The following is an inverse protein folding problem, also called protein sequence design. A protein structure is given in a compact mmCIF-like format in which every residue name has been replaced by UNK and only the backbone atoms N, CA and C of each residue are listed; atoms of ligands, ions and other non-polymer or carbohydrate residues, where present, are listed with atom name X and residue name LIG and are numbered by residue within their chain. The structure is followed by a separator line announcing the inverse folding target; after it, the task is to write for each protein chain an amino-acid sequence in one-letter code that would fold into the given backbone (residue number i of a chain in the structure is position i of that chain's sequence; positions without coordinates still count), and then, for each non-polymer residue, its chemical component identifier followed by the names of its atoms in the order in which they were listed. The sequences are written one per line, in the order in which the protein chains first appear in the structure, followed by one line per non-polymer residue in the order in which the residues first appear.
data_IF_083744948545
#
_entry.id   IF_083744948545
#
_cell.length_a   1.000
_cell.length_b   1.000
_cell.length_c   1.000
_cell.angle_alpha   90.00
_cell.angle_beta   90.00
_cell.angle_gamma   90.00
#
_symmetry.space_group_name_H-M   'P 1'
#
loop_
_entity.id
_entity.type
_entity.pdbx_description
1 polymer ?
#
# COMPACT_ATOMS: atom_id res chain seq x y z
N UNK A 1 28.97 13.97 -3.26
CA UNK A 1 27.39 13.79 -3.42
C UNK A 1 26.28 14.68 -4.01
N UNK A 2 25.88 14.26 -4.60
CA UNK A 2 25.56 14.45 -6.25
C UNK A 2 24.06 15.79 -5.12
N UNK A 3 24.12 16.91 -5.77
CA UNK A 3 22.91 17.35 -5.46
C UNK A 3 21.83 17.80 -6.58
N UNK A 4 20.56 17.18 -6.08
CA UNK A 4 19.21 17.41 -6.78
C UNK A 4 18.83 18.68 -7.63
N UNK A 5 18.67 19.06 -8.94
CA UNK A 5 18.60 19.85 -9.49
C UNK A 5 16.93 19.59 -9.74
N UNK A 6 16.32 20.96 -9.27
CA UNK A 6 14.88 21.08 -8.59
C UNK A 6 14.10 21.60 -10.70
N UNK A 7 14.40 22.22 -11.52
CA UNK A 7 14.23 22.62 -12.76
C UNK A 7 15.54 21.99 -13.66
N UNK A 8 15.58 20.76 -14.16
CA UNK A 8 16.75 20.30 -15.14
C UNK A 8 16.24 20.68 -16.47
N UNK A 9 15.20 21.04 -16.99
CA UNK A 9 14.69 21.61 -17.95
C UNK A 9 14.17 22.83 -18.08
N UNK A 10 14.82 23.86 -16.94
CA UNK A 10 14.47 24.94 -17.31
C UNK A 10 12.69 25.35 -17.30
N UNK A 11 11.69 24.16 -16.93
CA UNK A 11 10.43 24.81 -17.05
C UNK A 11 9.95 24.01 -15.86
N UNK A 12 9.42 24.55 -15.12
CA UNK A 12 8.91 23.27 -13.89
C UNK A 12 7.73 22.62 -14.50
N UNK A 13 7.24 23.17 -15.18
CA UNK A 13 6.18 22.19 -15.03
C UNK A 13 6.24 20.61 -16.36
N UNK A 14 7.33 21.08 -17.14
CA UNK A 14 7.91 19.81 -17.97
C UNK A 14 8.53 18.95 -17.15
N UNK A 15 9.41 19.45 -16.03
CA UNK A 15 10.27 18.65 -15.09
C UNK A 15 8.89 17.56 -14.36
N UNK A 16 7.99 18.56 -14.06
CA UNK A 16 6.85 17.95 -13.17
C UNK A 16 6.47 16.80 -13.62
N UNK A 17 6.21 16.75 -15.35
CA UNK A 17 5.86 15.67 -16.33
C UNK A 17 6.56 14.84 -16.69
N UNK A 18 7.93 15.34 -16.66
CA UNK A 18 9.16 14.02 -16.67
C UNK A 18 9.14 13.07 -15.64
N UNK A 19 9.27 13.77 -13.99
CA UNK A 19 9.17 13.11 -13.14
C UNK A 19 7.91 12.35 -12.94
N UNK A 20 6.92 12.53 -13.17
CA UNK A 20 5.81 11.72 -13.27
C UNK A 20 5.87 10.55 -14.35
N UNK A 21 7.09 10.02 -15.18
CA UNK A 21 7.24 9.28 -16.55
C UNK A 21 7.06 7.76 -15.43
N UNK A 22 8.46 7.36 -14.43
CA UNK A 22 8.06 6.28 -13.93
C UNK A 22 6.48 5.62 -13.10
N UNK A 23 5.96 6.47 -12.61
CA UNK A 23 4.97 6.14 -11.95
C UNK A 23 4.02 5.74 -12.89
N UNK A 24 3.69 6.94 -14.05
CA UNK A 24 2.71 6.41 -15.48
C UNK A 24 2.92 4.90 -15.34
N UNK A 25 4.09 5.24 -15.89
CA UNK A 25 4.62 3.97 -16.70
C UNK A 25 4.42 2.24 -15.84
N UNK A 26 4.70 2.65 -14.30
CA UNK A 26 4.10 1.13 -13.67
C UNK A 26 3.28 1.43 -13.69
N UNK A 27 1.89 1.88 -13.45
CA UNK A 27 0.86 2.50 -13.26
C UNK A 27 0.29 1.73 -14.61
N UNK A 28 0.63 1.96 -16.41
CA UNK A 28 0.26 1.39 -17.07
C UNK A 28 1.01 -0.15 -17.55
N UNK A 29 1.89 -0.42 -17.22
CA UNK A 29 2.56 -1.73 -16.95
C UNK A 29 1.17 -2.68 -16.10
N UNK A 30 1.05 -2.00 -15.15
CA UNK A 30 0.42 -3.10 -13.88
C UNK A 30 -1.39 -3.29 -14.45
N UNK A 31 -1.73 -1.61 -14.94
CA UNK A 31 -3.46 -1.63 -15.29
C UNK A 31 -3.82 -2.34 -16.54
N UNK A 32 -3.20 -1.95 -17.43
CA UNK A 32 -3.31 -2.15 -19.20
C UNK A 32 -2.49 -3.14 -19.59
N UNK A 33 -1.47 -3.62 -19.13
CA UNK A 33 -0.76 -4.60 -19.75
C UNK A 33 -0.86 -5.65 -19.18
N UNK A 34 -1.41 -5.52 -17.67
CA UNK A 34 -1.41 -6.70 -16.73
C UNK A 34 -0.19 -7.57 -16.42
N UNK A 35 0.99 -6.57 -16.36
CA UNK A 35 2.16 -7.54 -16.29
C UNK A 35 2.74 -7.52 -15.04
N UNK A 36 3.29 -8.96 -14.47
CA UNK A 36 3.66 -9.04 -13.14
C UNK A 36 4.15 -8.16 -12.66
N UNK A 37 3.66 -8.40 -11.27
CA UNK A 37 4.41 -6.98 -10.53
C UNK A 37 5.68 -6.67 -10.10
N UNK A 38 6.35 -7.60 -10.25
CA UNK A 38 8.67 -7.99 -9.91
C UNK A 38 8.76 -7.43 -11.75
N UNK A 39 7.69 -7.66 -12.79
CA UNK A 39 8.57 -7.16 -14.22
C UNK A 39 8.46 -5.62 -14.19
N UNK A 40 7.01 -5.51 -13.47
CA UNK A 40 6.71 -4.00 -13.92
C UNK A 40 7.41 -3.23 -12.85
N UNK A 41 8.19 -3.53 -11.57
CA UNK A 41 8.75 -2.82 -10.91
C UNK A 41 10.13 -2.65 -11.24
N UNK A 42 10.97 -3.51 -11.87
CA UNK A 42 12.12 -3.65 -12.58
C UNK A 42 12.05 -2.76 -13.73
N UNK A 43 11.20 -2.69 -14.15
CA UNK A 43 11.18 -1.84 -15.53
C UNK A 43 11.15 -0.56 -15.16
N UNK A 44 10.22 -0.18 -13.95
CA UNK A 44 9.91 1.32 -13.32
C UNK A 44 11.20 1.86 -13.00
N UNK A 45 12.13 0.70 -12.33
CA UNK A 45 13.58 1.15 -11.69
C UNK A 45 14.33 1.43 -12.74
N UNK A 46 14.77 0.91 -14.18
CA UNK A 46 15.65 1.13 -15.36
C UNK A 46 14.87 2.38 -15.81
N UNK A 47 13.92 2.59 -16.03
CA UNK A 47 13.07 4.23 -16.16
C UNK A 47 13.93 5.18 -15.74
N UNK A 48 14.01 5.04 -14.14
CA UNK A 48 13.64 6.01 -12.97
C UNK A 48 15.51 6.18 -12.77
N UNK A 49 15.95 5.36 -13.17
CA UNK A 49 18.10 5.42 -13.43
C UNK A 49 18.20 5.96 -14.56
N UNK A 50 17.45 5.60 -15.98
CA UNK A 50 17.82 6.26 -17.31
C UNK A 50 17.69 7.55 -17.18
N UNK A 51 16.18 7.97 -16.32
CA UNK A 51 15.88 9.76 -16.65
C UNK A 51 16.89 10.55 -15.22
N UNK A 52 17.06 9.26 -13.87
CA UNK A 52 17.92 10.57 -13.64
C UNK A 52 19.64 10.01 -13.61
N UNK A 53 20.14 9.52 -15.12
CA UNK A 53 21.55 9.86 -15.37
C UNK A 53 21.21 10.81 -16.41
N UNK A 54 20.25 10.45 -17.66
CA UNK A 54 19.97 11.58 -18.70
C UNK A 54 19.23 13.07 -18.48
N UNK A 55 18.40 13.03 -17.51
CA UNK A 55 17.64 14.34 -17.49
C UNK A 55 18.14 15.07 -15.98
N UNK A 56 18.44 14.42 -14.66
CA UNK A 56 18.97 14.98 -13.86
C UNK A 56 20.46 15.19 -13.82
N UNK A 57 20.45 14.46 -14.99
CA UNK A 57 22.44 14.45 -15.28
C UNK A 57 23.22 13.97 -14.06
N UNK A 58 22.73 12.77 -13.13
CA UNK A 58 23.12 11.99 -11.61
C UNK A 58 24.53 11.52 -12.29
N UNK A 59 26.04 11.77 -11.54
CA UNK A 59 26.89 11.06 -12.10
C UNK A 59 26.65 9.36 -11.85
N UNK A 60 27.15 8.53 -12.93
CA UNK A 60 26.69 7.05 -12.86
C UNK A 60 27.52 6.37 -11.67
N UNK A 61 28.54 6.71 -10.89
CA UNK A 61 29.05 5.86 -9.59
C UNK A 61 27.93 6.34 -8.41
N UNK A 62 27.29 7.71 -8.23
CA UNK A 62 26.18 8.21 -7.03
C UNK A 62 25.32 7.42 -7.74
N UNK A 63 24.89 7.17 -8.90
CA UNK A 63 23.24 7.04 -9.37
C UNK A 63 23.29 5.06 -9.01
N UNK A 64 24.24 4.21 -9.12
CA UNK A 64 24.60 3.36 -8.61
C UNK A 64 24.71 2.86 -7.43
N UNK A 65 24.99 3.87 -6.85
CA UNK A 65 25.08 3.76 -5.11
C UNK A 65 23.46 3.75 -4.71
N UNK A 66 22.53 4.87 -5.18
CA UNK A 66 21.69 5.14 -5.00
C UNK A 66 20.81 4.14 -5.15
N UNK A 67 20.77 3.51 -6.51
CA UNK A 67 20.16 2.45 -6.87
C UNK A 67 20.49 1.45 -6.28
N UNK A 68 21.76 0.69 -5.71
CA UNK A 68 21.43 -0.26 -5.07
C UNK A 68 21.22 -0.12 -3.23
N UNK A 69 21.58 0.71 -3.07
CA UNK A 69 20.85 0.93 -1.47
C UNK A 69 19.78 1.53 -1.15
N UNK A 70 18.96 1.99 -2.33
CA UNK A 70 17.29 1.84 -2.29
C UNK A 70 16.58 0.54 -2.88
N UNK A 71 17.45 -0.65 -3.66
CA UNK A 71 17.09 -1.90 -3.53
C UNK A 71 16.91 -2.54 -2.42
N UNK A 72 18.25 -2.56 -1.83
CA UNK A 72 18.78 -3.17 -0.20
C UNK A 72 17.85 -2.79 0.53
N UNK A 73 17.48 -1.40 0.82
CA UNK A 73 16.79 -0.55 1.63
C UNK A 73 14.99 -1.53 1.56
N UNK A 74 14.73 -1.83 0.21
CA UNK A 74 13.51 -2.32 0.08
C UNK A 74 13.09 -4.08 0.33
N UNK A 75 14.49 -4.30 0.09
CA UNK A 75 14.68 -6.07 0.66
C UNK A 75 14.84 -5.85 2.16
N UNK A 76 15.24 -5.22 2.68
CA UNK A 76 15.60 -5.22 4.08
C UNK A 76 14.26 -4.63 4.71
N UNK A 77 14.04 -3.39 4.40
CA UNK A 77 12.43 -3.09 5.56
C UNK A 77 11.30 -3.65 4.61
N UNK A 78 11.01 -3.70 3.70
CA UNK A 78 9.67 -4.47 2.91
C UNK A 78 9.61 -6.37 3.01
N UNK A 79 10.69 -6.70 1.86
CA UNK A 79 10.56 -7.66 1.93
C UNK A 79 10.65 -8.52 2.84
N UNK A 80 11.28 -8.29 4.38
CA UNK A 80 11.90 -8.88 5.65
C UNK A 80 10.61 -9.03 6.26
N UNK A 81 9.82 -7.77 6.61
CA UNK A 81 8.40 -7.68 7.39
C UNK A 81 7.26 -8.39 6.41
N UNK A 82 7.25 -8.46 5.10
CA UNK A 82 6.28 -9.12 4.52
C UNK A 82 6.33 -10.75 4.70
N UNK A 83 8.04 -11.45 4.53
CA UNK A 83 8.04 -12.41 4.70
C UNK A 83 7.99 -13.00 5.94
N UNK A 84 7.73 -12.35 7.05
CA UNK A 84 7.91 -13.09 8.31
C UNK A 84 6.26 -12.87 8.55
N UNK A 85 5.53 -11.83 7.96
CA UNK A 85 3.92 -11.66 8.08
C UNK A 85 3.24 -13.07 7.21
N UNK A 86 3.86 -13.57 5.87
CA UNK A 86 3.36 -14.56 5.26
C UNK A 86 3.68 -15.74 6.20
N UNK A 87 5.18 -16.01 6.83
CA UNK A 87 5.59 -17.05 7.36
C UNK A 87 4.11 -17.33 8.54
N UNK A 88 4.28 -16.19 9.50
CA UNK A 88 3.16 -16.68 10.55
C UNK A 88 1.21 -16.67 10.47
N UNK A 89 1.23 -15.94 9.27
CA UNK A 89 -0.12 -16.43 8.77
C UNK A 89 -0.29 -17.81 8.06
N UNK A 90 0.88 -18.14 7.26
CA UNK A 90 0.64 -19.68 6.67
C UNK A 90 1.08 -20.73 8.15
N UNK A 91 1.19 -20.08 8.77
CA UNK A 91 1.90 -21.18 10.66
C UNK A 91 0.18 -21.10 11.24
N UNK A 92 -0.56 -19.78 11.39
CA UNK A 92 -1.48 -19.80 11.76
C UNK A 92 -3.04 -20.44 10.89
N UNK A 93 -3.07 -20.30 9.75
CA UNK A 93 -3.57 -21.18 8.84
C UNK A 93 -3.28 -23.06 8.95
N UNK A 94 -2.19 -23.59 8.95
CA UNK A 94 -1.84 -24.63 8.90
C UNK A 94 -2.50 -25.30 10.42
N UNK A 95 -1.82 -24.23 11.43
CA UNK A 95 -2.15 -24.75 12.91
C UNK A 95 -3.85 -24.91 13.12
N UNK A 96 -4.34 -24.33 12.35
CA UNK A 96 -6.02 -24.10 12.53
C UNK A 96 -6.52 -22.97 13.58
N UNK A 97 -5.32 -22.75 13.99
CA UNK A 97 -5.82 -21.01 14.97
C UNK A 97 -6.68 -19.97 13.94
N UNK A 98 -6.20 -19.60 12.63
CA UNK A 98 -6.78 -18.73 11.76
C UNK A 98 -8.24 -19.00 11.51
N UNK A 99 -8.85 -20.34 11.43
CA UNK A 99 -10.05 -21.06 10.74
C UNK A 99 -10.72 -21.38 12.61
N UNK A 100 -10.39 -21.05 13.68
CA UNK A 100 -10.90 -21.08 14.89
C UNK A 100 -11.33 -19.48 14.90
N UNK A 101 -10.37 -18.56 14.76
CA UNK A 101 -10.24 -16.90 14.66
C UNK A 101 -11.58 -16.73 14.00
N UNK A 102 -11.65 -17.04 12.70
CA UNK A 102 -12.27 -16.76 11.84
C UNK A 102 -14.33 -17.58 12.29
N UNK A 103 -13.75 -18.33 12.60
CA UNK A 103 -15.70 -19.19 13.21
C UNK A 103 -15.47 -18.46 14.56
N UNK A 104 -15.25 -17.75 15.19
CA UNK A 104 -15.00 -16.79 16.35
C UNK A 104 -15.73 -15.72 15.84
N UNK A 105 -14.75 -14.90 14.76
CA UNK A 105 -15.44 -13.47 14.59
C UNK A 105 -16.88 -13.83 13.78
N UNK A 106 -17.73 -14.76 12.86
CA UNK A 106 -18.25 -14.60 12.34
C UNK A 106 -19.52 -14.76 13.36
N UNK A 107 -19.05 -15.86 14.51
CA UNK A 107 -20.27 -15.80 15.40
C UNK A 107 -20.57 -14.58 16.58
N UNK A 108 -19.42 -13.77 16.47
CA UNK A 108 -19.83 -12.43 17.05
C UNK A 108 -20.36 -11.11 16.10
N UNK A 109 -20.38 -11.57 15.36
CA UNK A 109 -20.66 -10.65 13.70
C UNK A 109 -22.05 -10.47 13.97
N UNK A 110 -22.82 -11.35 14.45
CA UNK A 110 -24.36 -11.30 14.13
C UNK A 110 -24.73 -11.70 12.82
N UNK A 111 -25.96 -11.92 12.59
CA UNK A 111 -26.70 -12.54 11.44
C UNK A 111 -26.60 -11.17 10.07
N UNK A 112 -26.37 -10.07 10.34
CA UNK A 112 -26.40 -8.80 9.52
C UNK A 112 -25.37 -8.59 8.69
N UNK A 113 -25.04 -9.07 7.41
CA UNK A 113 -23.99 -8.80 6.96
C UNK A 113 -22.94 -7.10 6.57
N UNK A 114 -24.31 -6.37 7.19
CA UNK A 114 -23.78 -5.07 7.24
C UNK A 114 -22.67 -4.74 8.10
N UNK A 115 -23.21 -5.24 9.43
CA UNK A 115 -22.57 -5.72 10.67
C UNK A 115 -20.87 -6.44 10.31
N UNK A 116 -21.47 -7.30 9.83
CA UNK A 116 -20.34 -8.46 9.43
C UNK A 116 -19.16 -7.41 8.46
N UNK A 117 -19.59 -6.86 7.19
CA UNK A 117 -18.94 -6.00 6.71
C UNK A 117 -17.85 -4.94 7.19
N UNK A 118 -18.52 -4.23 8.10
CA UNK A 118 -17.97 -3.15 9.20
C UNK A 118 -16.73 -3.71 9.99
N UNK A 119 -17.49 -5.50 10.44
CA UNK A 119 -15.96 -6.02 11.48
C UNK A 119 -14.85 -5.82 10.35
N UNK A 120 -15.28 -6.72 9.13
CA UNK A 120 -13.89 -7.45 8.69
C UNK A 120 -13.32 -6.76 7.54
N UNK A 121 -14.16 -6.05 6.60
CA UNK A 121 -13.39 -5.04 5.54
C UNK A 121 -12.94 -4.02 6.56
N UNK A 122 -13.64 -3.35 7.62
CA UNK A 122 -13.57 -1.92 8.17
C UNK A 122 -12.60 -1.99 8.98
N UNK A 123 -12.73 -2.12 10.14
CA UNK A 123 -11.85 -2.68 11.16
C UNK A 123 -10.78 -3.17 11.27
N UNK A 124 -10.99 -4.90 11.17
CA UNK A 124 -9.82 -6.10 10.65
C UNK A 124 -9.38 -5.39 9.80
N UNK A 125 -9.43 -5.11 8.63
CA UNK A 125 -8.94 -4.88 7.59
C UNK A 125 -7.95 -3.89 7.90
N UNK A 126 -8.36 -2.49 8.51
CA UNK A 126 -7.53 -1.27 8.90
C UNK A 126 -6.52 -1.92 9.97
N UNK A 127 -6.83 -3.01 10.81
CA UNK A 127 -5.61 -3.23 11.89
C UNK A 127 -4.51 -4.20 11.10
N UNK A 128 -4.77 -4.95 10.17
CA UNK A 128 -4.00 -5.85 9.25
C UNK A 128 -3.28 -5.00 8.14
N UNK A 129 -3.82 -3.91 8.26
CA UNK A 129 -3.14 -2.98 7.15
C UNK A 129 -1.77 -2.05 7.96
N UNK A 130 -2.13 -1.84 9.26
CA UNK A 130 -1.06 -1.33 10.45
C UNK A 130 -0.66 -2.22 10.64
N UNK A 131 -0.62 -3.57 10.90
CA UNK A 131 0.64 -4.73 10.86
C UNK A 131 1.17 -4.77 10.06
N UNK A 132 0.73 -4.90 8.78
CA UNK A 132 1.77 -6.14 7.52
C UNK A 132 1.36 -4.74 6.89
N UNK A 133 0.37 -4.55 6.03
CA UNK A 133 0.10 -3.52 5.42
C UNK A 133 0.42 -4.15 3.60
N UNK A 134 1.23 -3.11 2.84
CA UNK A 134 1.87 -3.64 1.11
C UNK A 134 -0.01 -4.93 0.96
N UNK A 135 -1.02 -4.64 0.57
CA UNK A 135 -2.06 -5.22 0.20
C UNK A 135 -1.90 -6.36 0.72
N UNK A 136 -2.06 -7.11 2.22
CA UNK A 136 -2.07 -8.04 2.72
C UNK A 136 -3.42 -8.00 3.12
N UNK A 137 -4.24 -6.80 3.80
CA UNK A 137 -5.10 -6.81 4.52
C UNK A 137 -6.59 -7.35 3.46
N UNK A 138 -6.54 -7.04 1.87
CA UNK A 138 -7.42 -7.49 1.19
C UNK A 138 -7.36 -9.22 1.01
N UNK A 139 -6.17 -9.68 0.70
CA UNK A 139 -6.23 -10.96 0.06
C UNK A 139 -6.66 -11.94 1.77
N UNK A 140 -6.29 -11.23 2.59
CA UNK A 140 -7.01 -11.98 3.87
C UNK A 140 -8.87 -11.59 3.78
N UNK A 141 -9.40 -10.39 3.75
CA UNK A 141 -10.89 -10.00 4.53
C UNK A 141 -11.77 -10.10 3.37
N UNK A 142 -10.76 -10.43 1.83
CA UNK A 142 -12.22 -10.66 0.68
C UNK A 142 -12.93 -12.20 0.60
N UNK A 143 -11.68 -13.58 1.00
CA UNK A 143 -12.20 -14.44 1.15
C UNK A 143 -12.93 -14.96 2.27
N UNK A 144 -12.99 -14.14 3.58
CA UNK A 144 -14.15 -14.40 4.87
C UNK A 144 -15.14 -13.31 4.00
N UNK A 145 -15.20 -12.16 3.41
CA UNK A 145 -16.77 -11.79 3.07
C UNK A 145 -17.11 -12.69 1.82
N UNK A 146 -16.74 -13.72 1.12
CA UNK A 146 -17.23 -14.20 0.34
C UNK A 146 -18.06 -15.74 1.23
N UNK A 147 -17.15 -16.03 2.32
CA UNK A 147 -17.31 -17.13 3.11
C UNK A 147 -18.71 -16.94 3.63
N UNK A 148 -18.95 -15.42 3.40
CA UNK A 148 -20.25 -14.41 4.38
C UNK A 148 -21.38 -14.79 3.89
N UNK A 149 -21.52 -14.99 2.68
CA UNK A 149 -21.94 -15.23 0.92
C UNK A 149 -22.13 -13.77 0.66
N UNK A 150 -21.48 -12.82 0.69
CA UNK A 150 -21.07 -12.14 -0.35
C UNK A 150 -20.48 -12.44 -1.65
N UNK A 151 -21.22 -12.10 -2.79
CA UNK A 151 -20.24 -12.48 -4.66
C UNK A 151 -18.63 -11.75 -4.35
N UNK A 152 -18.40 -12.61 -5.16
CA UNK A 152 -16.59 -12.24 -5.33
C UNK A 152 -16.32 -11.16 -5.53
N UNK A 153 -16.85 -10.80 -6.92
CA UNK A 153 -16.89 -9.61 -7.31
C UNK A 153 -17.03 -8.19 -6.25
N UNK A 154 -17.71 -8.19 -5.55
CA UNK A 154 -18.62 -6.97 -4.13
C UNK A 154 -17.43 -7.68 -2.79
N UNK A 155 -17.27 -8.47 -2.46
CA UNK A 155 -15.90 -8.92 -1.73
C UNK A 155 -14.74 -7.94 -2.01
N UNK A 156 -14.30 -8.70 -3.19
CA UNK A 156 -13.14 -7.79 -3.41
C UNK A 156 -12.92 -6.20 -3.22
N UNK A 157 -14.34 -5.78 -3.94
CA UNK A 157 -14.60 -4.05 -3.97
C UNK A 157 -14.56 -3.57 -2.97
N UNK A 158 -15.68 -4.26 -1.71
CA UNK A 158 -15.53 -3.91 -0.45
C UNK A 158 -14.03 -3.91 0.01
N UNK A 159 -13.38 -4.98 0.14
CA UNK A 159 -11.99 -4.64 0.68
C UNK A 159 -10.66 -3.91 0.32
N UNK A 160 -11.00 -3.70 -1.06
CA UNK A 160 -10.18 -2.56 -1.75
C UNK A 160 -10.65 -1.19 -1.23
N UNK A 161 -11.88 -1.20 -1.00
CA UNK A 161 -12.21 0.31 -0.66
C UNK A 161 -12.30 0.26 0.46
N UNK A 162 -12.36 -0.64 1.52
CA UNK A 162 -12.71 -0.36 3.42
C UNK A 162 -10.87 0.25 3.59
N UNK A 163 -9.73 -0.95 2.48
CA UNK A 163 -8.38 -0.63 2.76
C UNK A 163 -7.26 0.91 2.78
N UNK A 164 -8.51 1.99 1.97
CA UNK A 164 -8.39 2.97 1.32
C UNK A 164 -7.91 4.08 2.90
N UNK A 165 -8.49 3.91 3.61
CA UNK A 165 -8.65 4.96 4.71
C UNK A 165 -6.97 4.65 5.87
N UNK A 166 -6.83 3.14 6.39
CA UNK A 166 -5.90 3.02 6.98
C UNK A 166 -4.84 3.52 6.10
N UNK A 167 -4.80 3.17 5.06
CA UNK A 167 -3.31 2.70 4.28
C UNK A 167 -1.96 3.50 4.67
N UNK A 168 -2.11 4.96 4.99
CA UNK A 168 -1.35 5.86 5.11
C UNK A 168 -0.50 5.63 6.71
N UNK A 169 -1.10 4.66 7.61
CA UNK A 169 -0.57 4.21 8.52
C UNK A 169 -0.02 2.69 8.21
N UNK A 170 -0.20 2.49 7.39
CA UNK A 170 0.64 0.79 7.16
C UNK A 170 1.59 0.40 7.47
N UNK A 171 1.34 -0.31 7.55
CA UNK A 171 3.18 -1.05 8.07
C UNK A 171 3.64 -0.60 9.06
N UNK A 172 3.10 -0.22 10.23
CA UNK A 172 3.55 0.29 11.44
C UNK A 172 4.16 1.79 11.14
N UNK A 173 3.33 2.38 10.43
CA UNK A 173 3.81 3.88 9.22
C UNK A 173 5.00 3.88 8.71
N UNK A 174 5.17 3.11 7.99
CA UNK A 174 6.28 2.94 6.74
C UNK A 174 5.91 4.59 5.52
N UNK A 175 5.09 4.54 5.59
CA UNK A 175 4.51 5.73 4.55
C UNK A 175 5.39 6.91 4.93
N UNK A 176 4.84 7.37 6.27
CA UNK A 176 4.73 8.62 6.62
C UNK A 176 6.22 8.71 7.15
N UNK A 177 6.83 7.46 7.73
CA UNK A 177 8.14 7.55 8.40
C UNK A 177 9.11 7.81 6.43
N UNK A 178 8.68 7.27 5.47
CA UNK A 178 9.52 7.51 4.66
C UNK A 178 9.55 9.12 3.86
N UNK A 179 7.82 9.17 4.00
CA UNK A 179 7.67 10.88 3.51
C UNK A 179 8.57 12.06 4.64
N UNK A 180 8.70 11.78 5.84
CA UNK A 180 9.41 12.30 6.84
C UNK A 180 10.72 12.42 6.54
N UNK A 181 11.68 11.68 6.21
CA UNK A 181 12.92 11.45 5.71
C UNK A 181 12.72 11.92 4.49
N UNK A 182 12.57 11.88 3.15
CA UNK A 182 12.69 12.68 2.18
C UNK A 182 12.39 14.15 2.07
N UNK A 183 11.02 14.26 3.30
CA UNK A 183 11.06 15.88 3.36
C UNK A 183 11.46 16.82 4.17
N UNK A 184 11.85 16.06 5.05
CA UNK A 184 12.84 16.70 6.31
C UNK A 184 11.71 17.29 7.05
N UNK A 185 10.72 17.45 6.93
CA UNK A 185 9.78 17.55 8.05
C UNK A 185 9.16 16.71 9.51
N UNK A 186 9.29 17.25 10.17
CA UNK A 186 9.15 16.85 12.21
C UNK A 186 7.76 15.35 11.83
N UNK A 187 8.40 14.38 12.22
CA UNK A 187 7.64 13.31 12.28
C UNK A 187 6.26 13.45 12.57
N UNK A 188 5.87 13.77 13.79
CA UNK A 188 5.10 13.79 14.72
C UNK A 188 4.36 15.15 14.05
N UNK A 189 4.28 16.27 13.43
CA UNK A 189 3.82 17.05 12.84
C UNK A 189 3.23 16.46 11.67
N UNK A 190 3.71 16.16 10.82
CA UNK A 190 3.40 15.45 9.86
C UNK A 190 2.62 14.21 9.95
N UNK A 191 2.85 13.17 10.74
CA UNK A 191 1.90 12.22 11.15
C UNK A 191 0.32 12.93 11.86
N UNK A 192 0.22 14.01 12.61
CA UNK A 192 -0.79 14.75 12.59
C UNK A 192 -1.79 15.30 11.86
N UNK A 193 -1.06 15.94 10.94
CA UNK A 193 -1.47 16.85 9.65
C UNK A 193 -2.52 15.45 8.93
N UNK A 194 -1.28 14.37 8.81
CA UNK A 194 -1.80 13.34 7.36
C UNK A 194 -2.83 12.66 8.55
N UNK A 195 -3.34 12.59 9.84
CA UNK A 195 -4.24 12.06 10.42
C UNK A 195 -5.47 12.60 10.45
N UNK A 196 -5.25 14.01 10.41
CA UNK A 196 -6.74 14.91 10.72
C UNK A 196 -6.94 14.78 9.06
N UNK A 197 -6.58 14.59 8.07
CA UNK A 197 -6.93 14.23 6.72
C UNK A 197 -7.62 13.00 6.74
N UNK A 198 -7.02 12.01 7.08
CA UNK A 198 -7.57 10.36 7.08
C UNK A 198 -8.60 10.45 7.87
N UNK A 199 -8.95 11.13 9.16
CA UNK A 199 -10.05 10.91 9.76
C UNK A 199 -11.28 11.78 9.13
N UNK A 200 -11.20 12.96 8.45
CA UNK A 200 -12.12 13.56 7.84
C UNK A 200 -12.72 12.40 6.52
N UNK A 201 -11.66 11.81 5.49
CA UNK A 201 -12.08 10.77 4.66
C UNK A 201 -12.30 9.73 5.08
N UNK A 202 -12.00 9.23 6.38
CA UNK A 202 -12.46 7.66 6.82
C UNK A 202 -14.23 7.71 6.86
N UNK A 203 -14.90 9.27 7.58
CA UNK A 203 -16.45 9.31 7.62
C UNK A 203 -16.55 8.67 6.24
N UNK A 204 -16.19 8.51 5.18
CA UNK A 204 -17.23 8.18 4.21
C UNK A 204 -17.22 6.83 3.35
N UNK A 205 -16.44 5.86 3.60
CA UNK A 205 -16.15 4.21 3.53
C UNK A 205 -17.14 3.73 4.03
N UNK A 206 -17.24 4.03 5.61
CA UNK A 206 -18.52 3.20 5.91
C UNK A 206 -19.57 3.26 5.11
N UNK A 207 -20.19 4.59 5.20
CA UNK A 207 -21.14 4.63 4.40
C UNK A 207 -21.74 3.55 2.70
N UNK A 208 -20.39 4.11 2.04
CA UNK A 208 -20.05 3.52 0.80
C UNK A 208 -20.26 1.82 1.23
N UNK A 209 -19.81 1.35 1.81
CA UNK A 209 -19.56 -0.22 2.24
C UNK A 209 -21.05 -0.50 2.60
N UNK A 210 -21.37 0.35 3.36
CA UNK A 210 -22.92 -0.12 3.53
C UNK A 210 -24.12 0.04 2.89
N UNK A 211 -23.80 0.51 1.49
CA UNK A 211 -24.07 1.02 0.51
C UNK A 211 -24.14 -0.56 -0.31
N UNK A 212 -22.89 -1.03 -0.43
CA UNK A 212 -22.77 -1.94 -1.62
C UNK A 212 -23.16 -3.45 -0.55
N UNK A 213 -23.51 -3.75 0.27
CA UNK A 213 -23.77 -4.90 0.86
C UNK A 213 -25.00 -4.67 1.18
N UNK A 214 -26.10 -4.06 1.19
CA UNK A 214 -27.60 -3.21 1.16
C UNK A 214 -28.67 -4.68 0.52
#
# INVERSE_FOLDING_TARGET
MFTQLIDPLDNLTLTCLVALVPVVSLLVMLAVFRLPAWLATLIGSIITFALALWVWRMPLDDGGHAYLYGAATGVWNVDWITIWGMVLFNTLGVSGVFENFRRWLIALGGMDVRVQTMLFAWAFGALLEGLVGFGYPWAVVAPILISLGISDLNAIRIAAIANNAPVSYGALGAPIIALAAVTGYPLLALSGSVGTVVAVLALAPPWVLLYLVS
#
